data_IF_435006812973
#
_entry.id   IF_435006812973
#
_cell.length_a   1.000
_cell.length_b   1.000
_cell.length_c   1.000
_cell.angle_alpha   90.00
_cell.angle_beta   90.00
_cell.angle_gamma   90.00
#
_symmetry.space_group_name_H-M   'P 1'
#
loop_
_entity.id
_entity.type
_entity.pdbx_description
1 polymer ?
#
# COMPACT_ATOMS: atom_id res chain seq x y z
N UNK A 1 -3.74 7.53 70.39
CA UNK A 1 -5.15 7.90 69.32
C UNK A 1 -4.50 7.36 68.69
N UNK A 2 -4.42 6.33 67.33
CA UNK A 2 -5.02 5.21 67.50
C UNK A 2 -6.06 5.04 66.44
N UNK A 3 -5.69 4.67 65.23
CA UNK A 3 -6.71 3.20 64.85
C UNK A 3 -7.35 3.88 63.58
N UNK A 4 -6.90 2.81 62.39
CA UNK A 4 -7.64 1.98 61.82
C UNK A 4 -6.50 2.09 60.18
N UNK A 5 -6.00 0.64 59.71
CA UNK A 5 -6.34 -0.33 59.32
C UNK A 5 -7.31 -1.04 58.05
N UNK A 6 -6.70 -1.07 57.01
CA UNK A 6 -7.16 -2.27 56.15
C UNK A 6 -7.77 -1.98 55.17
N UNK A 7 -7.96 -2.29 53.62
CA UNK A 7 -7.23 -3.59 52.58
C UNK A 7 -7.48 -3.43 51.23
N UNK A 8 -6.59 -4.14 50.68
CA UNK A 8 -7.01 -4.72 49.30
C UNK A 8 -8.63 -4.50 48.19
N UNK A 9 -8.41 -4.56 47.10
CA UNK A 9 -8.06 -5.50 45.60
C UNK A 9 -8.26 -5.21 44.44
N UNK A 10 -7.46 -5.50 43.64
CA UNK A 10 -7.67 -5.84 42.72
C UNK A 10 -6.24 -6.26 41.55
N UNK A 11 -6.04 -7.55 41.47
CA UNK A 11 -5.02 -7.92 40.32
C UNK A 11 -6.18 -8.14 38.55
N UNK A 12 -5.75 -7.11 38.02
CA UNK A 12 -6.67 -6.99 36.52
C UNK A 12 -5.70 -8.46 36.36
N UNK A 13 -6.66 -9.39 35.28
CA UNK A 13 -6.78 -10.51 34.67
C UNK A 13 -6.14 -10.04 33.15
N UNK A 14 -4.84 -10.60 32.76
CA UNK A 14 -4.09 -10.56 31.60
C UNK A 14 -5.20 -11.18 30.93
N UNK A 15 -6.55 -10.76 30.12
CA UNK A 15 -6.95 -11.97 29.32
C UNK A 15 -6.48 -11.55 28.09
N UNK A 16 -5.44 -12.31 27.79
CA UNK A 16 -4.58 -12.49 26.34
C UNK A 16 -5.56 -13.35 25.43
N UNK A 17 -6.55 -11.91 24.44
CA UNK A 17 -7.38 -12.17 23.89
C UNK A 17 -6.32 -12.67 22.83
N UNK A 18 -6.53 -13.48 22.09
CA UNK A 18 -5.57 -14.08 20.50
C UNK A 18 -6.11 -13.33 19.53
N UNK A 19 -5.73 -12.34 19.63
CA UNK A 19 -6.40 -12.08 17.73
C UNK A 19 -5.21 -12.45 17.17
N UNK A 20 -6.12 -13.34 16.35
CA UNK A 20 -5.13 -13.65 15.05
C UNK A 20 -5.68 -12.76 14.37
N UNK A 21 -5.03 -11.82 14.03
CA UNK A 21 -4.28 -11.17 12.83
C UNK A 21 -4.03 -12.05 11.58
N UNK A 22 -5.14 -12.52 10.64
CA UNK A 22 -3.97 -12.98 9.58
C UNK A 22 -3.37 -11.78 8.74
N UNK A 23 -2.05 -12.70 8.63
CA UNK A 23 -1.29 -11.43 8.24
C UNK A 23 -1.02 -11.32 6.83
N UNK A 24 -1.58 -9.72 7.14
CA UNK A 24 -1.78 -8.79 6.09
C UNK A 24 -0.53 -8.70 5.12
N UNK A 25 -0.03 -9.25 4.22
CA UNK A 25 0.92 -8.83 2.98
C UNK A 25 0.04 -7.75 2.61
N UNK A 26 1.08 -6.71 2.96
CA UNK A 26 0.99 -4.96 2.69
C UNK A 26 1.10 -5.61 1.55
N UNK A 27 0.52 -5.22 0.24
CA UNK A 27 1.04 -4.89 -1.03
C UNK A 27 1.44 -3.18 -0.81
N UNK A 28 2.93 -3.24 -0.89
CA UNK A 28 3.30 -1.44 -1.08
C UNK A 28 3.67 -1.29 -2.56
N UNK A 29 2.85 -0.49 -2.40
CA UNK A 29 3.58 0.10 -4.01
C UNK A 29 4.42 1.48 -3.61
N UNK A 30 5.81 1.38 -4.24
CA UNK A 30 6.65 2.05 -4.42
C UNK A 30 6.56 3.06 -5.64
N UNK A 31 6.27 4.21 -5.18
CA UNK A 31 5.55 5.25 -6.15
C UNK A 31 6.95 6.21 -6.83
N UNK A 32 8.07 5.79 -7.05
CA UNK A 32 9.03 7.36 -7.78
C UNK A 32 8.92 7.75 -9.00
N UNK A 33 8.54 8.58 -9.04
CA UNK A 33 8.15 9.65 -10.15
C UNK A 33 9.61 9.60 -10.73
N UNK A 34 9.77 9.49 -12.23
CA UNK A 34 11.42 9.38 -12.57
C UNK A 34 11.19 10.83 -13.15
N UNK A 35 11.80 12.14 -12.82
CA UNK A 35 11.44 13.24 -13.69
C UNK A 35 12.73 13.00 -15.26
N UNK A 36 12.31 13.53 -16.15
CA UNK A 36 12.68 12.96 -17.49
C UNK A 36 14.17 13.28 -17.65
N UNK A 37 15.23 13.08 -17.46
CA UNK A 37 16.60 13.54 -17.88
C UNK A 37 17.33 12.82 -18.76
N UNK A 38 17.15 13.15 -20.28
CA UNK A 38 18.28 13.21 -21.17
C UNK A 38 18.91 11.93 -21.69
N UNK A 39 18.26 11.93 -22.81
CA UNK A 39 19.83 11.19 -23.91
C UNK A 39 20.95 11.80 -23.89
N UNK A 40 22.03 11.34 -24.12
CA UNK A 40 22.84 11.18 -25.16
C UNK A 40 23.13 9.82 -25.84
N UNK A 41 23.42 9.99 -27.18
CA UNK A 41 24.04 10.82 -28.53
C UNK A 41 23.75 10.04 -29.80
N UNK A 42 23.25 11.72 -30.72
CA UNK A 42 23.15 10.78 -32.33
C UNK A 42 24.37 11.89 -32.81
N UNK A 43 25.78 11.69 -33.45
CA UNK A 43 26.28 12.63 -34.22
C UNK A 43 25.98 12.31 -36.03
N UNK A 44 25.54 14.14 -35.83
CA UNK A 44 26.15 14.39 -37.76
C UNK A 44 25.07 15.56 -37.62
N UNK A 45 26.20 16.96 -37.75
CA UNK A 45 26.06 17.53 -39.38
C UNK A 45 24.62 17.47 -39.93
N UNK A 46 24.72 18.76 -40.92
CA UNK A 46 25.28 20.41 -41.30
C UNK A 46 24.49 21.59 -41.12
N UNK A 47 25.17 22.56 -41.07
CA UNK A 47 25.27 23.62 -41.93
C UNK A 47 24.00 24.52 -42.38
N UNK A 48 23.69 25.41 -41.58
CA UNK A 48 22.72 26.74 -42.02
C UNK A 48 22.96 28.44 -41.53
N UNK A 49 23.63 28.85 -42.24
CA UNK A 49 23.80 30.06 -41.97
C UNK A 49 22.68 31.21 -41.90
N UNK A 50 22.24 31.81 -40.88
CA UNK A 50 21.02 32.97 -40.79
C UNK A 50 21.19 33.77 -39.68
N UNK A 51 22.08 35.15 -39.81
CA UNK A 51 21.94 36.44 -39.26
C UNK A 51 20.56 37.08 -39.12
N UNK A 52 20.57 37.56 -37.24
CA UNK A 52 19.15 38.29 -37.44
C UNK A 52 19.17 38.60 -35.75
N UNK A 53 19.00 39.09 -35.01
CA UNK A 53 19.29 39.95 -33.43
C UNK A 53 17.87 39.87 -32.62
N UNK A 54 17.38 39.82 -31.89
CA UNK A 54 17.51 40.91 -30.47
C UNK A 54 17.27 40.32 -28.85
N UNK A 55 17.92 41.24 -28.21
CA UNK A 55 17.78 41.34 -27.00
C UNK A 55 16.11 41.79 -26.03
N UNK A 56 16.49 40.69 -25.62
CA UNK A 56 15.05 40.76 -24.34
C UNK A 56 15.49 40.11 -23.17
N UNK A 57 15.62 40.23 -21.89
CA UNK A 57 15.00 39.94 -20.70
C UNK A 57 15.26 38.39 -19.93
N UNK A 58 16.17 38.41 -19.15
CA UNK A 58 16.68 38.04 -17.99
C UNK A 58 15.08 37.55 -16.91
N UNK A 59 14.93 36.73 -16.68
CA UNK A 59 14.32 35.84 -15.38
C UNK A 59 14.78 34.57 -15.13
N UNK A 60 15.79 34.35 -14.72
CA UNK A 60 15.90 33.13 -14.34
C UNK A 60 15.02 32.46 -13.84
N UNK A 61 14.59 31.57 -14.68
CA UNK A 61 13.67 30.70 -12.95
C UNK A 61 14.45 29.67 -12.20
N UNK A 62 14.23 29.88 -10.95
CA UNK A 62 15.15 28.83 -10.08
C UNK A 62 15.05 27.73 -10.00
N UNK A 63 15.62 27.02 -11.01
CA UNK A 63 15.84 25.43 -10.82
C UNK A 63 16.12 25.16 -9.72
N UNK A 64 15.13 24.87 -9.15
CA UNK A 64 14.96 23.98 -7.77
C UNK A 64 15.37 22.73 -7.93
N UNK A 65 16.51 22.42 -8.87
CA UNK A 65 17.37 20.75 -8.60
C UNK A 65 17.35 20.64 -7.25
N UNK A 66 16.72 20.42 -6.51
CA UNK A 66 16.79 19.53 -5.11
C UNK A 66 17.94 18.05 -5.38
N UNK A 67 18.59 18.25 -5.57
CA UNK A 67 19.98 17.56 -5.38
C UNK A 67 19.63 16.73 -4.42
N UNK A 68 19.21 15.08 -4.21
CA UNK A 68 19.25 14.40 -3.38
C UNK A 68 20.55 14.40 -2.63
N UNK A 69 21.03 14.31 -1.50
CA UNK A 69 22.40 15.16 -0.82
C UNK A 69 22.69 13.55 -0.49
N UNK A 70 23.57 12.60 -1.21
CA UNK A 70 23.95 11.52 -0.95
C UNK A 70 24.65 11.82 0.65
N UNK A 71 23.91 11.33 1.52
CA UNK A 71 24.37 11.40 3.13
C UNK A 71 23.17 12.30 3.83
N UNK A 72 22.20 12.77 3.05
CA UNK A 72 21.17 12.70 3.96
C UNK A 72 20.98 12.28 5.02
N UNK A 73 20.92 12.01 6.23
CA UNK A 73 20.24 11.34 7.63
C UNK A 73 18.68 11.55 7.57
N UNK A 74 18.29 10.53 7.08
CA UNK A 74 16.65 10.23 7.20
C UNK A 74 16.19 9.96 8.50
N UNK A 75 15.44 11.27 9.03
CA UNK A 75 15.34 11.24 10.44
C UNK A 75 13.70 10.67 10.70
N UNK A 76 13.50 9.53 11.19
CA UNK A 76 12.16 8.78 11.34
C UNK A 76 11.49 9.23 12.63
N UNK A 77 10.20 9.11 12.65
CA UNK A 77 9.13 8.97 13.65
C UNK A 77 8.13 7.78 13.74
N UNK A 78 8.27 7.54 14.74
CA UNK A 78 7.13 6.30 15.25
C UNK A 78 5.76 6.91 14.72
N UNK A 79 4.87 6.39 13.91
CA UNK A 79 3.40 6.95 13.90
C UNK A 79 2.64 6.02 14.69
N UNK A 80 1.52 5.78 15.38
CA UNK A 80 0.82 5.09 15.70
C UNK A 80 -0.84 5.03 15.18
N UNK A 81 -1.41 4.50 14.68
CA UNK A 81 -2.62 4.22 14.77
C UNK A 81 -3.72 3.63 15.48
N UNK A 82 -4.50 4.89 16.21
CA UNK A 82 -5.03 3.86 17.05
C UNK A 82 -6.54 3.80 16.71
N UNK A 83 -7.26 2.56 17.20
CA UNK A 83 -8.42 2.41 16.18
C UNK A 83 -9.68 3.02 16.90
N UNK A 84 -9.97 3.82 16.26
CA UNK A 84 -11.26 5.35 16.95
C UNK A 84 -12.67 4.19 16.87
N UNK A 85 -12.72 3.41 15.90
CA UNK A 85 -14.34 2.29 15.62
C UNK A 85 -14.56 1.16 16.56
N UNK A 86 -13.35 0.43 16.73
CA UNK A 86 -13.72 -0.61 18.00
C UNK A 86 -12.85 -0.15 19.45
N UNK A 87 -11.75 -0.48 19.83
CA UNK A 87 -11.92 -0.75 21.26
C UNK A 87 -10.63 0.59 21.65
N UNK A 88 -10.30 1.43 21.09
CA UNK A 88 -9.21 2.37 21.16
C UNK A 88 -8.34 1.72 21.20
N UNK A 89 -7.70 0.80 21.07
CA UNK A 89 -6.21 0.18 21.14
C UNK A 89 -5.44 0.68 19.79
N UNK A 90 -3.99 0.52 19.99
CA UNK A 90 -3.27 0.74 19.11
C UNK A 90 -3.54 -0.65 18.16
N UNK A 91 -3.64 -0.17 16.99
CA UNK A 91 -4.10 -1.17 15.60
C UNK A 91 -2.94 -1.46 14.88
N UNK A 92 -2.06 -0.24 14.62
CA UNK A 92 -0.38 -0.50 14.15
C UNK A 92 0.57 0.60 14.99
N UNK A 93 1.53 0.39 14.14
CA UNK A 93 2.01 1.59 14.35
C UNK A 93 3.70 1.33 13.10
N UNK A 94 3.85 2.42 12.49
CA UNK A 94 5.07 2.26 11.86
C UNK A 94 6.16 3.25 11.91
N UNK A 95 7.24 3.25 11.60
CA UNK A 95 8.30 4.18 11.01
C UNK A 95 8.07 5.10 9.89
N UNK A 96 7.71 6.83 10.44
CA UNK A 96 7.49 7.56 9.11
C UNK A 96 8.80 8.60 9.21
N UNK A 97 9.13 9.28 8.01
CA UNK A 97 10.06 10.46 7.71
C UNK A 97 9.41 11.21 8.79
N UNK A 98 10.19 12.33 9.05
CA UNK A 98 9.80 13.23 10.16
C UNK A 98 9.51 14.04 8.89
N UNK A 99 8.39 14.77 9.27
CA UNK A 99 7.84 16.18 8.32
C UNK A 99 7.22 15.32 7.28
N UNK A 100 6.38 14.27 7.31
CA UNK A 100 5.82 13.56 6.49
C UNK A 100 4.29 13.58 7.01
N UNK A 101 2.94 14.04 6.57
CA UNK A 101 1.85 13.91 6.59
C UNK A 101 1.43 12.58 6.48
N UNK A 102 -0.03 12.00 6.97
CA UNK A 102 -0.33 10.30 6.99
C UNK A 102 -2.00 10.91 6.78
N UNK A 103 -2.58 9.75 5.86
CA UNK A 103 -4.10 9.62 6.00
C UNK A 103 -4.53 8.13 5.91
N UNK A 104 -5.90 8.00 6.48
CA UNK A 104 -5.92 6.89 6.33
C UNK A 104 -5.74 5.92 8.22
N UNK A 105 -6.31 4.91 8.00
CA UNK A 105 -5.98 4.16 9.07
C UNK A 105 -6.88 2.50 8.66
N UNK A 106 -7.17 2.12 9.69
CA UNK A 106 -8.16 0.40 10.41
C UNK A 106 -10.02 1.31 10.34
N UNK A 107 -10.57 0.02 9.25
CA UNK A 107 -11.71 0.33 9.04
C UNK A 107 -12.10 -1.65 9.55
N UNK A 108 -13.40 -1.94 9.88
CA UNK A 108 -13.80 -2.58 10.31
C UNK A 108 -15.44 -2.88 9.45
N UNK A 109 -15.10 -3.63 8.59
CA UNK A 109 -16.38 -4.31 7.34
C UNK A 109 -17.19 -5.16 8.12
N UNK A 110 -18.39 -4.92 9.22
CA UNK A 110 -19.07 -5.69 9.67
C UNK A 110 -20.06 -6.47 8.51
N UNK A 111 -19.85 -6.01 7.48
CA UNK A 111 -20.29 -7.18 6.43
C UNK A 111 -19.64 -8.19 5.89
N UNK A 112 -18.45 -8.35 6.04
CA UNK A 112 -17.03 -9.04 6.01
C UNK A 112 -16.37 -10.25 7.05
N UNK A 113 -17.60 -10.94 7.82
CA UNK A 113 -16.71 -11.83 8.91
C UNK A 113 -15.03 -12.79 8.35
N UNK A 114 -15.15 -12.76 7.28
CA UNK A 114 -14.10 -13.36 6.57
C UNK A 114 -12.93 -12.12 7.36
N UNK A 115 -12.94 -11.00 6.95
CA UNK A 115 -11.73 -10.33 6.67
C UNK A 115 -12.49 -9.04 7.04
N UNK A 116 -12.04 -9.49 8.62
CA UNK A 116 -12.87 -8.29 9.78
C UNK A 116 -12.37 -6.90 9.89
N UNK A 117 -11.15 -6.69 9.40
CA UNK A 117 -10.19 -5.58 9.52
C UNK A 117 -9.61 -5.20 8.06
N UNK A 118 -9.68 -4.27 7.43
CA UNK A 118 -9.36 -3.64 6.33
C UNK A 118 -7.94 -2.33 7.07
N UNK A 119 -7.29 -2.29 6.33
CA UNK A 119 -6.10 -1.11 6.41
C UNK A 119 -5.98 -0.52 5.53
N UNK A 120 -5.81 0.66 5.01
CA UNK A 120 -6.16 2.04 3.99
C UNK A 120 -5.23 2.75 4.79
N UNK A 121 -3.77 3.18 4.46
CA UNK A 121 -2.82 3.65 4.68
C UNK A 121 -2.14 4.40 4.07
N UNK A 122 -1.78 5.66 4.00
CA UNK A 122 -0.77 6.48 3.19
C UNK A 122 0.16 7.67 4.22
N UNK A 123 0.99 7.71 3.76
CA UNK A 123 2.17 8.60 4.37
C UNK A 123 2.56 9.10 2.97
N UNK A 124 3.21 10.60 3.44
CA UNK A 124 3.50 11.33 2.21
C UNK A 124 4.11 12.60 2.19
N UNK A 125 5.38 12.72 2.01
CA UNK A 125 5.38 14.19 1.91
C UNK A 125 4.87 15.25 1.22
N UNK A 126 4.24 16.69 2.08
CA UNK A 126 3.13 17.59 1.71
C UNK A 126 4.12 18.44 0.85
N UNK A 127 5.46 18.21 0.43
CA UNK A 127 6.17 19.13 -0.19
C UNK A 127 6.75 17.97 -1.50
N UNK A 128 6.72 17.09 -1.66
CA UNK A 128 7.15 16.41 -2.98
C UNK A 128 6.43 15.48 -3.27
N UNK A 129 6.73 14.58 -4.29
CA UNK A 129 6.13 13.33 -5.00
C UNK A 129 6.30 11.75 -3.84
N UNK A 130 6.96 11.83 -3.15
CA UNK A 130 7.70 10.64 -2.29
C UNK A 130 5.95 10.09 -1.18
N UNK A 131 5.83 9.10 -1.09
CA UNK A 131 4.92 8.56 -0.31
C UNK A 131 5.20 7.10 -0.23
N UNK A 132 4.24 6.29 0.78
CA UNK A 132 4.21 5.22 0.41
C UNK A 132 2.80 4.92 0.84
N UNK A 133 2.19 4.19 0.25
CA UNK A 133 0.52 3.50 0.61
C UNK A 133 0.37 1.98 0.75
N UNK A 134 -0.44 1.89 1.13
CA UNK A 134 -1.08 0.34 1.70
C UNK A 134 -2.43 0.31 1.21
N UNK A 135 -2.86 -0.03 0.11
CA UNK A 135 -4.01 -0.74 -0.22
C UNK A 135 -4.72 -1.27 0.60
N UNK A 136 -6.31 -1.11 1.03
CA UNK A 136 -6.54 -2.68 1.80
C UNK A 136 -6.88 -3.88 0.79
N UNK A 137 -6.74 -4.73 1.72
CA UNK A 137 -6.22 -6.36 1.66
C UNK A 137 -8.29 -6.82 0.89
N UNK A 138 -7.85 -7.62 0.22
CA UNK A 138 -9.33 -7.95 -0.84
C UNK A 138 -9.72 -9.35 -0.68
N UNK A 139 -10.73 -9.84 0.49
CA UNK A 139 -10.90 -11.36 -0.07
C UNK A 139 -12.14 -11.38 -1.08
N UNK A 140 -11.91 -12.49 -2.20
CA UNK A 140 -12.46 -13.08 -2.75
C UNK A 140 -12.99 -14.23 -2.55
N UNK A 141 -13.96 -14.84 -3.62
CA UNK A 141 -14.22 -16.23 -3.20
C UNK A 141 -14.69 -16.65 -4.74
N UNK A 142 -14.60 -18.12 -4.83
CA UNK A 142 -14.95 -18.67 -6.37
C UNK A 142 -15.67 -20.06 -6.59
N UNK A 143 -16.36 -19.71 -6.55
CA UNK A 143 -17.20 -21.39 -6.79
C UNK A 143 -18.34 -21.50 -7.84
N UNK A 144 -17.76 -22.49 -9.51
CA UNK A 144 -18.79 -22.02 -10.21
C UNK A 144 -19.68 -22.65 -9.52
N UNK A 145 -20.18 -23.72 -8.82
CA UNK A 145 -21.80 -24.03 -8.48
C UNK A 145 -22.38 -22.54 -7.81
N UNK A 146 -21.81 -21.95 -7.48
CA UNK A 146 -22.66 -21.22 -6.74
C UNK A 146 -22.88 -19.81 -7.61
N UNK A 147 -22.28 -19.93 -8.99
CA UNK A 147 -22.38 -18.39 -9.79
C UNK A 147 -23.95 -18.09 -10.41
N UNK A 148 -24.47 -19.63 -10.41
CA UNK A 148 -25.94 -18.81 -10.73
C UNK A 148 -27.19 -18.15 -9.43
N UNK A 149 -26.71 -18.17 -8.43
CA UNK A 149 -27.13 -17.56 -7.56
C UNK A 149 -26.50 -15.84 -6.93
N UNK A 150 -24.87 -16.27 -7.25
CA UNK A 150 -24.26 -15.05 -6.91
C UNK A 150 -22.77 -14.99 -7.97
N UNK A 151 -23.63 -13.92 -9.40
CA UNK A 151 -22.27 -13.83 -10.89
C UNK A 151 -21.71 -13.14 -9.72
N UNK A 152 -20.58 -12.90 -10.44
CA UNK A 152 -19.16 -12.44 -10.70
C UNK A 152 -19.39 -10.98 -10.53
N UNK A 153 -18.77 -10.10 -9.72
CA UNK A 153 -18.79 -8.99 -9.39
C UNK A 153 -19.73 -8.80 -7.94
N UNK A 154 -20.90 -9.47 -7.57
CA UNK A 154 -21.80 -9.99 -6.11
C UNK A 154 -20.88 -9.96 -5.03
N UNK A 155 -21.45 -10.24 -3.53
CA UNK A 155 -20.95 -10.75 -2.55
C UNK A 155 -21.19 -12.07 -1.95
N UNK A 156 -20.61 -12.87 -1.72
CA UNK A 156 -21.14 -14.15 -0.97
C UNK A 156 -20.35 -14.03 0.19
N UNK A 157 -20.85 -14.01 1.77
CA UNK A 157 -20.29 -13.88 3.16
C UNK A 157 -19.52 -12.80 3.07
N UNK A 158 -19.92 -11.87 2.25
CA UNK A 158 -19.05 -10.54 2.53
C UNK A 158 -17.60 -10.57 1.79
N UNK A 159 -17.08 -11.60 1.08
CA UNK A 159 -16.33 -11.63 -0.22
C UNK A 159 -17.05 -11.47 -1.39
N UNK A 160 -16.03 -10.67 -2.12
CA UNK A 160 -16.51 -10.67 -3.62
C UNK A 160 -16.23 -11.67 -4.53
N UNK A 161 -17.45 -11.55 -5.54
CA UNK A 161 -17.03 -13.46 -5.80
C UNK A 161 -16.15 -12.78 -7.11
N UNK A 162 -15.58 -13.27 -7.65
CA UNK A 162 -14.25 -13.61 -8.44
C UNK A 162 -13.35 -14.10 -8.56
N UNK A 163 -13.02 -14.66 -10.10
CA UNK A 163 -12.13 -15.57 -10.65
C UNK A 163 -10.80 -15.56 -10.47
N UNK A 164 -10.26 -16.89 -9.59
CA UNK A 164 -8.60 -16.64 -9.25
C UNK A 164 -7.57 -15.77 -10.38
N UNK A 165 -6.92 -15.02 -9.95
CA UNK A 165 -6.05 -14.69 -10.86
C UNK A 165 -4.78 -14.09 -10.20
N UNK A 166 -3.70 -13.98 -11.05
CA UNK A 166 -2.24 -13.67 -10.85
C UNK A 166 -2.12 -12.19 -10.27
N UNK A 167 -1.13 -12.24 -9.35
CA UNK A 167 -0.41 -11.07 -8.73
C UNK A 167 -0.84 -9.73 -9.39
N UNK A 168 -0.33 -9.72 -11.07
CA UNK A 168 -0.09 -8.90 -12.07
C UNK A 168 -1.65 -8.14 -12.31
N UNK A 169 -2.44 -9.34 -12.76
CA UNK A 169 -3.92 -9.22 -12.91
C UNK A 169 -4.70 -8.29 -12.08
N UNK A 170 -4.47 -8.91 -10.77
CA UNK A 170 -4.93 -7.97 -9.68
C UNK A 170 -4.27 -6.47 -9.30
N UNK A 171 -3.26 -6.45 -9.47
CA UNK A 171 -2.74 -4.98 -9.21
C UNK A 171 -3.25 -4.29 -10.53
N UNK A 172 -3.53 -4.64 -11.69
CA UNK A 172 -3.78 -3.59 -12.46
C UNK A 172 -5.22 -3.40 -12.19
N UNK A 173 -6.18 -4.57 -12.61
CA UNK A 173 -7.48 -4.40 -12.41
C UNK A 173 -8.59 -4.34 -10.77
N UNK A 174 -7.51 -4.72 -9.85
CA UNK A 174 -8.41 -4.69 -8.47
C UNK A 174 -7.81 -3.21 -7.75
N UNK A 175 -6.38 -3.20 -7.70
CA UNK A 175 -5.81 -2.11 -7.20
C UNK A 175 -5.84 -0.69 -8.14
N UNK A 176 -4.74 -1.10 -9.33
CA UNK A 176 -4.41 0.83 -10.03
C UNK A 176 -6.36 0.77 -10.30
N UNK A 177 -6.87 -0.14 -11.12
CA UNK A 177 -8.08 0.51 -11.31
C UNK A 177 -8.85 1.25 -10.85
N UNK A 178 -9.47 0.78 -8.90
CA UNK A 178 -10.09 1.07 -8.15
C UNK A 178 -9.77 2.15 -7.54
N UNK A 179 -8.23 2.44 -6.84
CA UNK A 179 -7.43 3.40 -6.07
C UNK A 179 -7.16 4.29 -7.03
N UNK A 180 -6.99 4.16 -8.43
CA UNK A 180 -6.39 5.31 -9.29
C UNK A 180 -6.90 5.60 -10.47
N UNK A 181 -8.12 4.76 -10.98
CA UNK A 181 -8.95 4.84 -11.75
C UNK A 181 -9.38 6.37 -12.11
N UNK A 182 -9.13 7.36 -11.58
CA UNK A 182 -9.48 9.08 -12.38
C UNK A 182 -8.64 9.37 -11.84
N UNK A 183 -6.86 9.27 -12.32
CA UNK A 183 -5.73 10.00 -12.17
C UNK A 183 -5.56 9.61 -13.78
N UNK A 184 -4.84 11.24 -14.30
CA UNK A 184 -4.79 12.01 -15.98
C UNK A 184 -3.15 10.85 -15.95
N UNK A 185 -3.52 10.41 -17.36
CA UNK A 185 -2.08 9.85 -18.28
C UNK A 185 -1.37 8.87 -16.87
N UNK A 186 -1.93 7.74 -16.11
CA UNK A 186 -1.67 6.71 -15.77
C UNK A 186 -1.77 5.69 -16.68
N UNK A 187 -0.06 5.35 -16.53
CA UNK A 187 0.17 3.93 -17.29
C UNK A 187 1.41 3.21 -16.91
N UNK A 188 0.69 1.89 -16.97
CA UNK A 188 1.74 0.71 -16.48
C UNK A 188 3.30 0.98 -17.49
N UNK A 189 4.53 1.41 -16.74
CA UNK A 189 5.96 1.22 -17.29
C UNK A 189 7.08 -0.04 -17.19
N UNK A 190 6.83 -0.93 -16.15
CA UNK A 190 7.23 -2.20 -16.00
C UNK A 190 6.62 -3.16 -15.32
N UNK A 191 6.64 -4.39 -15.15
CA UNK A 191 6.17 -5.40 -14.12
C UNK A 191 7.55 -6.62 -13.81
N UNK A 192 7.38 -6.71 -13.01
CA UNK A 192 8.08 -7.80 -12.60
C UNK A 192 8.18 -8.99 -11.61
N UNK A 193 8.20 -10.13 -11.58
CA UNK A 193 7.72 -11.10 -10.22
C UNK A 193 8.48 -10.80 -8.97
N UNK A 194 8.22 -11.11 -8.29
CA UNK A 194 9.03 -10.72 -6.86
C UNK A 194 8.90 -11.87 -6.30
N UNK A 195 9.89 -13.12 -6.37
CA UNK A 195 10.04 -14.31 -6.04
C UNK A 195 10.33 -14.50 -4.26
N UNK A 196 11.21 -13.31 -3.67
CA UNK A 196 11.28 -13.21 -2.49
C UNK A 196 10.01 -13.23 -1.41
N UNK A 197 8.67 -12.54 -2.43
CA UNK A 197 7.81 -11.66 -1.87
C UNK A 197 6.48 -13.20 -1.48
N UNK A 198 6.96 -13.90 -2.96
CA UNK A 198 6.06 -15.10 -3.12
C UNK A 198 6.36 -16.15 -2.08
N UNK A 199 7.73 -16.50 -1.60
CA UNK A 199 8.10 -17.12 -0.87
C UNK A 199 7.90 -17.27 0.61
N UNK A 200 7.64 -15.91 0.97
CA UNK A 200 7.63 -15.41 2.14
C UNK A 200 5.96 -15.55 2.13
N UNK A 201 5.11 -15.21 1.48
CA UNK A 201 3.63 -15.10 1.05
C UNK A 201 3.27 -17.14 1.32
N UNK A 202 3.71 -18.18 0.55
CA UNK A 202 3.72 -19.45 0.49
C UNK A 202 3.87 -19.80 2.38
N UNK A 203 5.09 -19.16 2.62
CA UNK A 203 5.70 -20.11 4.44
C UNK A 203 4.01 -19.23 5.17
N UNK A 204 3.37 -18.06 4.60
CA UNK A 204 2.59 -18.02 5.62
C UNK A 204 1.48 -18.68 5.24
N UNK A 205 0.87 -18.74 3.70
CA UNK A 205 -0.28 -19.67 3.87
C UNK A 205 -0.24 -21.04 4.09
N UNK A 206 1.01 -21.43 4.02
CA UNK A 206 1.10 -23.07 3.96
C UNK A 206 1.11 -22.73 6.27
N UNK A 207 1.79 -21.98 6.61
CA UNK A 207 1.60 -21.66 8.12
C UNK A 207 -0.01 -21.98 8.67
N UNK A 208 -0.81 -20.99 7.90
CA UNK A 208 -2.14 -21.41 8.09
C UNK A 208 -3.31 -22.56 7.92
N UNK A 209 -2.77 -22.84 6.79
CA UNK A 209 -3.40 -24.48 6.55
C UNK A 209 -2.78 -25.26 7.06
N UNK A 210 -1.78 -25.47 7.95
CA UNK A 210 -1.83 -26.18 8.99
C UNK A 210 -2.55 -25.57 10.60
N UNK A 211 -2.40 -24.59 10.97
CA UNK A 211 -3.45 -24.31 12.37
C UNK A 211 -4.26 -24.18 12.31
N UNK A 212 -5.33 -24.59 10.94
CA UNK A 212 -7.02 -24.78 11.16
C UNK A 212 -7.40 -24.49 9.90
N UNK A 213 -6.63 -24.77 8.40
CA UNK A 213 -7.00 -24.64 7.14
C UNK A 213 -8.16 -26.21 7.41
N UNK A 214 -9.06 -26.24 5.86
CA UNK A 214 -9.34 -27.40 5.77
C UNK A 214 -9.24 -28.44 4.82
N UNK A 215 -8.68 -29.60 5.93
CA UNK A 215 -8.12 -30.54 5.14
C UNK A 215 -8.54 -30.64 3.79
N UNK A 216 -7.56 -30.81 3.09
CA UNK A 216 -6.85 -31.26 1.56
C UNK A 216 -6.62 -29.82 0.60
N UNK A 217 -7.30 -28.84 1.59
CA UNK A 217 -7.05 -27.30 0.80
C UNK A 217 -5.28 -27.39 0.45
N UNK A 218 -5.08 -26.32 -0.67
CA UNK A 218 -4.11 -26.19 -1.81
C UNK A 218 -4.36 -24.48 -1.62
N UNK A 219 -2.72 -23.64 -1.05
CA UNK A 219 -2.66 -22.33 -1.86
C UNK A 219 -1.82 -22.29 -3.01
N UNK A 220 -2.25 -21.57 -3.79
CA UNK A 220 -1.84 -20.75 -4.80
C UNK A 220 -1.46 -19.75 -4.85
N UNK A 221 0.19 -19.27 -4.43
CA UNK A 221 0.19 -17.81 -4.09
C UNK A 221 1.31 -17.13 -6.06
N UNK A 222 1.09 -15.95 -5.99
CA UNK A 222 1.95 -15.16 -7.03
C UNK A 222 2.21 -14.20 -6.86
N UNK A 223 3.31 -13.55 -6.78
CA UNK A 223 3.59 -12.22 -6.32
C UNK A 223 4.55 -11.13 -7.65
N UNK A 224 4.17 -9.71 -7.46
CA UNK A 224 4.04 -9.10 -8.45
C UNK A 224 4.79 -7.33 -8.34
N UNK A 225 5.32 -6.78 -9.03
CA UNK A 225 5.85 -5.85 -8.67
C UNK A 225 5.31 -4.69 -10.26
N UNK A 226 4.47 -3.99 -10.00
CA UNK A 226 4.06 -3.37 -11.12
C UNK A 226 4.63 -1.79 -10.85
N UNK A 227 5.46 -0.90 -11.87
CA UNK A 227 5.63 0.38 -11.79
C UNK A 227 4.71 1.29 -12.80
N UNK A 228 4.00 2.07 -12.07
CA UNK A 228 3.05 3.26 -12.84
C UNK A 228 4.06 4.64 -12.95
N UNK A 229 3.42 5.63 -14.17
CA UNK A 229 3.99 6.61 -14.66
C UNK A 229 2.27 7.35 -14.44
N UNK A 230 2.36 8.61 -13.55
CA UNK A 230 1.15 9.58 -13.96
C UNK A 230 1.26 10.70 -13.59
N UNK A 231 0.20 12.14 -13.48
CA UNK A 231 0.76 13.49 -13.51
C UNK A 231 -0.13 13.81 -11.70
N UNK A 232 1.05 13.91 -11.21
CA UNK A 232 0.36 14.38 -9.73
C UNK A 232 -0.86 15.80 -10.25
N UNK A 233 -1.85 15.55 -9.05
CA UNK A 233 -2.68 16.43 -9.19
C UNK A 233 -4.10 16.75 -10.14
N UNK A 234 -3.39 16.04 -11.27
CA UNK A 234 -4.78 16.40 -12.54
C UNK A 234 -4.33 17.00 -13.37
#
# INVERSE_FOLDING_TARGET
>A
MAGRTRRATLARPRALALLMLPAAVALALDVSACSRGQTPAATGAESGTATGGTTAGGAARPTATTRATEGAMIRLKTHRVVDAQGIGFEAFSLLIPAGWETDGGILWPLRNPAMPAEVSFRAFDPHSADGLEVFPARACTFNPALLGMFPVGSFYLGSEVREPMDARQALRTMVIARHRGGVAHLRVTGEAEVPDLKAIAEQAAAHELRQGGIPGARALVTAAKVRVEYDLGG
#
